data_IF_869567291648
#
_entry.id   IF_869567291648
#
_cell.length_a   1.000
_cell.length_b   1.000
_cell.length_c   1.000
_cell.angle_alpha   90.00
_cell.angle_beta   90.00
_cell.angle_gamma   90.00
#
_symmetry.space_group_name_H-M   'P 1'
#
loop_
_entity.id
_entity.type
_entity.pdbx_description
1 polymer ?
#
# COMPACT_ATOMS: atom_id res chain seq x y z
N UNK A 1 -8.11 -27.66 -26.79
CA UNK A 1 -7.90 -26.04 -25.54
C UNK A 1 -7.86 -25.28 -26.51
N UNK A 2 -8.45 -24.64 -25.81
CA UNK A 2 -8.79 -22.82 -26.04
C UNK A 2 -7.43 -21.64 -25.34
N UNK A 3 -6.72 -21.28 -26.41
CA UNK A 3 -6.02 -20.02 -25.74
C UNK A 3 -6.75 -19.41 -24.91
N UNK A 4 -5.99 -19.78 -23.39
CA UNK A 4 -6.51 -19.20 -22.31
C UNK A 4 -7.04 -17.21 -22.35
N UNK A 5 -7.75 -16.73 -23.01
CA UNK A 5 -8.11 -15.19 -23.73
C UNK A 5 -8.02 -14.51 -22.28
N UNK A 6 -6.89 -13.70 -22.65
CA UNK A 6 -6.53 -13.10 -21.34
C UNK A 6 -7.33 -11.35 -21.19
N UNK A 7 -8.26 -11.79 -20.19
CA UNK A 7 -9.21 -10.62 -20.58
C UNK A 7 -9.27 -9.27 -20.63
N UNK A 8 -7.78 -8.87 -20.21
CA UNK A 8 -7.22 -7.51 -20.48
C UNK A 8 -6.59 -7.35 -21.69
N UNK A 9 -6.09 -8.27 -22.72
CA UNK A 9 -5.16 -8.14 -23.53
C UNK A 9 -5.97 -7.22 -24.46
N UNK A 10 -4.90 -6.41 -25.11
CA UNK A 10 -5.12 -5.05 -25.68
C UNK A 10 -6.41 -4.01 -25.23
N UNK A 11 -6.03 -4.25 -24.07
CA UNK A 11 -7.29 -2.67 -23.36
C UNK A 11 -6.59 -1.90 -22.62
N UNK A 12 -7.19 -1.29 -22.57
CA UNK A 12 -6.68 0.38 -21.64
C UNK A 12 -7.65 0.23 -20.12
N UNK A 13 -6.15 0.71 -19.13
CA UNK A 13 -6.91 0.34 -17.80
C UNK A 13 -6.36 2.03 -17.21
N UNK A 14 -7.45 2.30 -16.90
CA UNK A 14 -7.18 4.16 -16.18
C UNK A 14 -6.35 3.87 -14.86
N UNK A 15 -5.13 4.57 -14.80
CA UNK A 15 -4.77 4.48 -13.61
C UNK A 15 -4.61 6.23 -13.01
N UNK A 16 -5.54 5.98 -12.10
CA UNK A 16 -5.08 7.80 -11.14
C UNK A 16 -4.53 7.56 -9.77
N UNK A 17 -3.22 8.06 -10.40
CA UNK A 17 -2.39 8.56 -9.43
C UNK A 17 -1.26 9.06 -9.57
N UNK A 18 -0.76 10.05 -8.33
CA UNK A 18 0.48 10.63 -8.21
C UNK A 18 1.84 10.30 -7.48
N UNK A 19 2.83 10.99 -7.57
CA UNK A 19 4.02 10.82 -7.01
C UNK A 19 4.47 9.47 -7.68
N UNK A 20 4.28 9.07 -8.87
CA UNK A 20 5.31 8.26 -9.74
C UNK A 20 5.14 6.59 -9.95
N UNK A 21 3.63 6.78 -8.80
CA UNK A 21 4.03 4.86 -8.39
C UNK A 21 3.29 4.16 -9.80
N UNK A 22 3.03 4.97 -10.86
CA UNK A 22 2.63 4.20 -12.40
C UNK A 22 4.17 3.69 -12.53
N UNK A 23 5.57 3.76 -12.43
CA UNK A 23 6.28 3.01 -12.29
C UNK A 23 6.93 2.03 -12.32
N UNK A 24 6.13 1.46 -10.93
CA UNK A 24 6.42 0.58 -10.33
C UNK A 24 4.86 -0.44 -10.52
N UNK A 25 4.04 0.35 -11.32
CA UNK A 25 2.47 -0.16 -11.25
C UNK A 25 2.75 -1.00 -12.53
N UNK A 26 2.82 -0.22 -13.67
CA UNK A 26 2.76 -0.43 -15.23
C UNK A 26 3.46 -1.79 -15.34
N UNK A 27 4.78 -1.97 -15.22
CA UNK A 27 5.42 -2.87 -15.48
C UNK A 27 5.24 -4.11 -14.84
N UNK A 28 4.76 -3.74 -13.49
CA UNK A 28 4.16 -5.45 -12.80
C UNK A 28 2.73 -6.42 -13.43
N UNK A 29 2.28 -4.92 -14.05
CA UNK A 29 0.94 -5.77 -14.51
C UNK A 29 0.52 -6.09 -15.68
N UNK A 30 1.51 -4.98 -16.72
CA UNK A 30 1.34 -5.19 -18.19
C UNK A 30 1.69 -6.24 -19.15
N UNK A 31 2.29 -6.74 -18.30
CA UNK A 31 3.32 -7.57 -19.15
C UNK A 31 2.61 -8.98 -18.62
N UNK A 32 2.05 -9.23 -17.65
CA UNK A 32 1.11 -10.50 -17.37
C UNK A 32 -0.43 -10.25 -17.69
N UNK A 33 -0.98 -9.01 -17.94
CA UNK A 33 -2.28 -9.34 -18.01
C UNK A 33 -3.21 -8.81 -19.95
N UNK A 34 -1.51 -8.65 -20.60
CA UNK A 34 -1.31 -7.87 -22.20
C UNK A 34 -1.98 -6.60 -22.27
N UNK A 35 -2.46 -5.91 -20.93
CA UNK A 35 -3.07 -4.73 -21.21
C UNK A 35 -2.11 -3.07 -20.85
N UNK A 36 -2.47 -2.05 -21.66
CA UNK A 36 -1.82 -1.16 -21.50
C UNK A 36 -2.66 -0.21 -20.03
N UNK A 37 -1.76 -0.03 -18.98
CA UNK A 37 -2.31 1.44 -18.10
C UNK A 37 -2.35 2.54 -18.33
N UNK A 38 -3.09 3.45 -18.09
CA UNK A 38 -3.43 4.32 -18.60
C UNK A 38 -3.19 5.37 -17.86
N UNK A 39 -2.45 6.56 -17.77
CA UNK A 39 -1.68 7.14 -16.41
C UNK A 39 -3.08 8.66 -16.75
N UNK A 40 -3.76 8.62 -16.17
CA UNK A 40 -4.92 9.72 -16.32
C UNK A 40 -4.05 10.93 -15.28
N UNK A 41 -4.05 11.91 -15.75
CA UNK A 41 -3.69 13.21 -15.65
C UNK A 41 -4.69 14.34 -14.96
N UNK A 42 -4.49 15.67 -14.50
CA UNK A 42 -4.97 17.05 -14.49
C UNK A 42 -6.16 17.00 -13.45
N UNK A 43 -6.17 15.38 -12.43
CA UNK A 43 -6.74 15.56 -10.98
C UNK A 43 -6.10 15.72 -9.89
N UNK A 44 -6.00 16.44 -9.37
CA UNK A 44 -5.63 16.68 -7.96
C UNK A 44 -6.04 15.66 -6.98
N UNK A 45 -5.23 14.43 -6.58
CA UNK A 45 -5.55 13.46 -6.15
C UNK A 45 -5.67 13.45 -4.53
N UNK A 46 -4.92 14.47 -4.13
CA UNK A 46 -5.00 15.36 -3.00
C UNK A 46 -6.21 15.79 -2.33
N UNK A 47 -6.77 16.43 -3.26
CA UNK A 47 -8.42 16.66 -2.86
C UNK A 47 -9.24 15.66 -2.49
N UNK A 48 -8.64 14.38 -2.50
CA UNK A 48 -9.30 13.16 -1.66
C UNK A 48 -8.72 12.83 -0.58
N UNK A 49 -7.55 13.56 -0.18
CA UNK A 49 -7.22 13.09 1.22
C UNK A 49 -5.65 13.14 0.85
N UNK A 50 -4.61 13.53 1.46
CA UNK A 50 -3.09 13.89 1.50
C UNK A 50 -2.17 13.33 3.11
N UNK A 51 -1.32 12.72 2.64
CA UNK A 51 -0.09 11.88 3.84
C UNK A 51 -0.10 12.81 4.92
N UNK A 52 0.53 14.07 4.29
CA UNK A 52 0.62 15.74 5.13
C UNK A 52 -0.38 16.34 5.71
N UNK A 53 -1.38 15.15 6.03
CA UNK A 53 -2.28 15.65 6.69
C UNK A 53 -3.43 17.75 7.08
N UNK A 54 -2.88 17.75 5.30
CA UNK A 54 -3.26 19.07 4.83
C UNK A 54 -4.82 18.57 4.24
N UNK A 55 -5.17 17.47 4.43
CA UNK A 55 -6.56 16.81 3.84
C UNK A 55 -7.07 15.69 4.81
N UNK A 56 -8.08 15.58 5.41
CA UNK A 56 -8.84 14.28 6.11
C UNK A 56 -9.23 13.13 5.14
N UNK A 57 -8.78 11.88 4.83
CA UNK A 57 -9.46 10.96 4.30
C UNK A 57 -11.04 10.73 4.52
N UNK A 58 -11.82 10.50 3.95
CA UNK A 58 -13.09 10.39 4.18
C UNK A 58 -13.05 8.68 3.84
N UNK A 59 -13.63 7.67 4.65
CA UNK A 59 -13.97 6.59 4.81
C UNK A 59 -12.29 5.49 5.05
N UNK A 60 -12.58 4.33 4.50
CA UNK A 60 -11.19 3.71 4.73
C UNK A 60 -10.38 3.69 3.41
N UNK A 61 -9.17 3.13 3.84
CA UNK A 61 -8.65 3.16 2.77
C UNK A 61 -8.14 2.46 1.39
N UNK A 62 -9.52 1.51 1.40
CA UNK A 62 -9.89 1.28 0.32
C UNK A 62 -11.02 1.74 -0.72
N UNK A 63 -11.97 2.72 0.43
CA UNK A 63 -12.53 3.68 0.10
C UNK A 63 -12.35 4.74 -0.81
N UNK A 64 -10.96 5.18 -0.48
CA UNK A 64 -10.31 6.11 -0.82
C UNK A 64 -9.93 5.66 -2.44
N UNK A 65 -9.30 4.35 -2.38
CA UNK A 65 -8.44 3.80 -3.40
C UNK A 65 -10.08 3.82 -4.64
N UNK A 66 -11.07 2.99 -4.46
CA UNK A 66 -12.25 3.05 -4.99
C UNK A 66 -12.36 4.09 -5.91
N UNK A 67 -12.84 5.25 -4.85
CA UNK A 67 -13.08 6.25 -5.30
C UNK A 67 -12.00 7.26 -6.33
N UNK A 68 -11.00 6.85 -6.01
CA UNK A 68 -9.88 7.28 -6.96
C UNK A 68 -9.94 6.51 -8.15
N UNK A 69 -9.99 5.00 -8.05
CA UNK A 69 -10.35 4.34 -9.67
C UNK A 69 -11.10 4.90 -10.43
N UNK A 70 -12.70 5.26 -9.44
CA UNK A 70 -13.91 5.72 -10.04
C UNK A 70 -13.50 7.21 -10.90
N UNK A 71 -13.00 8.26 -10.41
CA UNK A 71 -12.66 8.62 -10.77
C UNK A 71 -11.77 8.67 -12.42
N UNK A 72 -10.85 8.13 -12.18
CA UNK A 72 -9.43 7.55 -13.44
C UNK A 72 -10.49 7.07 -14.22
N UNK A 73 -11.33 6.30 -14.29
CA UNK A 73 -12.64 6.01 -15.16
C UNK A 73 -13.41 6.86 -16.09
N UNK A 74 -14.29 7.40 -14.93
CA UNK A 74 -14.78 9.34 -15.56
C UNK A 74 -13.84 9.96 -15.92
N UNK A 75 -12.90 10.48 -15.98
CA UNK A 75 -11.88 11.14 -16.88
C UNK A 75 -11.16 10.69 -18.23
N UNK A 76 -10.83 9.24 -17.96
CA UNK A 76 -10.59 8.57 -19.38
C UNK A 76 -12.03 7.94 -20.03
N UNK A 77 -12.68 8.00 -19.80
CA UNK A 77 -14.17 7.53 -20.31
C UNK A 77 -13.79 5.80 -20.27
N UNK A 78 -12.63 5.29 -19.69
CA UNK A 78 -12.74 3.75 -19.65
C UNK A 78 -13.43 2.77 -18.94
N UNK A 79 -13.75 1.72 -18.98
CA UNK A 79 -14.58 0.55 -18.25
C UNK A 79 -14.21 0.09 -17.45
N UNK A 80 -12.89 0.01 -17.13
CA UNK A 80 -11.84 -0.40 -16.15
C UNK A 80 -10.52 0.60 -15.59
N UNK A 81 -10.58 0.73 -14.47
CA UNK A 81 -9.24 1.59 -13.70
C UNK A 81 -8.55 0.89 -12.44
N UNK A 82 -7.91 1.59 -11.87
CA UNK A 82 -7.14 0.98 -10.60
C UNK A 82 -6.27 2.69 -10.15
N UNK A 83 -6.42 2.01 -8.52
CA UNK A 83 -5.68 3.29 -8.08
C UNK A 83 -5.04 2.39 -6.86
N UNK A 84 -4.18 3.35 -6.50
CA UNK A 84 -3.55 3.01 -4.92
C UNK A 84 -3.21 3.71 -3.97
N UNK A 85 -3.61 3.33 -2.61
CA UNK A 85 -3.69 3.77 -1.16
C UNK A 85 -2.74 3.17 -0.47
N UNK A 86 -2.09 3.85 0.27
CA UNK A 86 -1.15 3.80 1.79
C UNK A 86 -1.86 3.84 3.07
N UNK A 87 -1.47 3.31 4.14
CA UNK A 87 -1.90 3.29 5.14
C UNK A 87 -0.58 3.75 5.92
N UNK A 88 -0.59 4.28 7.16
CA UNK A 88 0.43 3.77 8.16
C UNK A 88 -0.15 3.96 9.44
N UNK A 89 0.46 2.82 10.57
CA UNK A 89 0.23 2.79 11.60
C UNK A 89 1.30 1.35 12.35
N UNK A 90 0.60 1.88 13.69
CA UNK A 90 1.17 -0.13 14.89
C UNK A 90 1.27 -1.14 13.97
N UNK A 91 2.51 -1.57 13.92
CA UNK A 91 2.29 -3.48 13.36
C UNK A 91 1.12 -4.17 13.86
N UNK A 92 0.34 -4.89 13.26
CA UNK A 92 -0.30 -5.48 13.70
C UNK A 92 -0.58 -6.97 14.67
N UNK A 93 1.01 -7.14 14.91
CA UNK A 93 1.41 -8.05 16.04
C UNK A 93 2.03 -7.64 17.43
N UNK A 94 2.44 -7.01 17.19
CA UNK A 94 3.10 -5.81 18.61
C UNK A 94 2.46 -4.94 19.29
N UNK A 95 2.13 -4.14 18.11
CA UNK A 95 2.11 -2.71 17.94
C UNK A 95 3.23 -1.43 18.42
N UNK A 96 4.24 -1.65 18.34
CA UNK A 96 5.34 -1.33 18.88
C UNK A 96 6.21 -0.74 17.74
N UNK A 97 5.78 -1.32 16.11
CA UNK A 97 6.55 -0.77 15.06
C UNK A 97 6.42 0.14 14.21
N UNK A 98 6.52 0.97 13.57
CA UNK A 98 5.73 1.59 12.24
C UNK A 98 5.52 0.94 11.35
N UNK A 99 4.14 0.91 10.59
CA UNK A 99 3.69 -0.67 9.53
C UNK A 99 3.27 -0.20 8.12
N UNK A 100 3.38 -0.02 7.17
CA UNK A 100 2.96 0.37 5.77
C UNK A 100 1.82 -0.65 5.71
N UNK A 101 1.10 -0.33 4.94
CA UNK A 101 0.16 -1.71 4.25
C UNK A 101 -0.50 -0.44 2.85
N UNK A 102 -0.14 -1.69 1.56
CA UNK A 102 -0.44 -0.75 0.20
C UNK A 102 -1.03 -1.49 -0.05
N UNK A 103 -2.46 -1.07 -1.17
CA UNK A 103 -3.07 -1.67 -1.51
C UNK A 103 -2.99 -0.75 -2.90
N UNK A 104 -3.74 -2.08 -3.92
CA UNK A 104 -3.99 -1.31 -5.48
C UNK A 104 -5.42 -2.18 -5.32
N UNK A 105 -6.68 -0.81 -5.93
CA UNK A 105 -8.13 -1.64 -6.09
C UNK A 105 -7.95 -1.78 -7.80
N UNK A 106 -8.88 -2.55 -8.29
CA UNK A 106 -8.57 -2.79 -9.60
C UNK A 106 -10.75 -2.91 -9.75
N UNK A 107 -11.24 -1.89 -10.59
CA UNK A 107 -12.38 -1.99 -11.15
C UNK A 107 -12.45 -2.70 -12.02
N UNK A 108 -13.36 -3.39 -13.01
CA UNK A 108 -14.16 -3.65 -14.11
C UNK A 108 -15.53 -3.86 -14.34
N UNK A 109 -16.58 -2.60 -14.94
CA UNK A 109 -17.79 -2.46 -15.20
C UNK A 109 -18.14 -3.33 -16.19
N UNK A 110 -17.44 -3.58 -17.22
CA UNK A 110 -18.01 -4.99 -18.25
C UNK A 110 -18.25 -5.87 -17.08
N UNK A 111 -17.32 -6.64 -15.99
CA UNK A 111 -17.25 -7.82 -15.25
C UNK A 111 -18.20 -7.70 -14.44
N UNK A 112 -18.43 -6.32 -13.83
CA UNK A 112 -18.75 -5.82 -12.82
C UNK A 112 -18.47 -6.76 -11.29
N UNK A 113 -16.69 -6.51 -11.41
CA UNK A 113 -15.95 -6.98 -10.52
C UNK A 113 -15.11 -6.11 -9.63
N UNK A 114 -14.55 -6.28 -8.34
CA UNK A 114 -13.66 -5.40 -7.85
C UNK A 114 -12.41 -6.67 -7.39
N UNK A 115 -11.16 -6.34 -7.77
CA UNK A 115 -10.14 -7.20 -7.06
C UNK A 115 -8.92 -6.01 -6.63
N UNK A 116 -8.92 -6.78 -5.42
CA UNK A 116 -8.23 -5.31 -4.19
C UNK A 116 -6.74 -6.61 -4.26
N UNK A 117 -5.65 -6.10 -4.98
CA UNK A 117 -4.07 -6.57 -4.28
C UNK A 117 -3.20 -5.66 -3.28
N UNK A 118 -2.83 -6.61 -2.13
CA UNK A 118 -2.04 -5.74 -1.11
C UNK A 118 -0.71 -6.38 -0.79
N UNK A 119 0.00 -5.34 -0.17
CA UNK A 119 1.13 -6.18 0.47
C UNK A 119 1.77 -5.29 1.64
N UNK A 120 2.17 -5.50 2.77
CA UNK A 120 2.67 -4.79 3.72
C UNK A 120 4.02 -5.03 4.51
N UNK A 121 4.52 -4.09 5.52
CA UNK A 121 5.76 -4.47 5.80
C UNK A 121 6.03 -3.09 6.98
N UNK A 122 7.34 -3.31 7.59
CA UNK A 122 7.91 -2.00 8.41
C UNK A 122 8.00 -0.56 7.56
N UNK A 123 7.67 0.28 7.98
CA UNK A 123 7.63 1.66 7.69
C UNK A 123 8.47 2.66 8.34
N UNK A 124 9.34 3.40 7.73
CA UNK A 124 9.79 4.16 7.95
C UNK A 124 9.28 5.60 7.83
N UNK A 125 8.45 6.02 9.25
CA UNK A 125 7.48 7.08 9.12
C UNK A 125 7.94 8.09 10.20
N UNK A 126 9.26 7.88 11.12
CA UNK A 126 10.04 8.80 11.86
C UNK A 126 9.67 10.16 12.21
N UNK A 127 9.59 11.07 13.07
CA UNK A 127 9.94 12.03 13.25
C UNK A 127 10.30 12.53 14.63
N UNK A 128 11.07 14.13 14.83
CA UNK A 128 11.88 14.50 15.37
C UNK A 128 11.55 15.96 15.62
N UNK A 129 11.20 16.77 16.83
CA UNK A 129 11.03 17.93 17.17
C UNK A 129 12.32 18.19 17.93
N UNK A 130 13.49 19.35 17.17
CA UNK A 130 14.82 19.67 17.99
C UNK A 130 15.19 20.87 17.20
N UNK A 131 15.62 21.30 18.29
CA UNK A 131 16.57 22.84 17.84
C UNK A 131 18.28 22.45 17.60
N UNK A 132 18.65 21.23 17.89
CA UNK A 132 20.03 20.38 17.83
C UNK A 132 20.04 20.01 16.24
N UNK A 133 20.78 20.28 16.14
CA UNK A 133 21.77 19.94 14.43
C UNK A 133 22.17 18.39 14.84
N UNK A 134 22.78 18.08 15.92
CA UNK A 134 23.13 16.61 15.93
C UNK A 134 22.29 15.71 15.93
N UNK A 135 21.38 15.96 16.66
CA UNK A 135 19.94 14.95 16.78
C UNK A 135 19.08 15.08 15.55
N UNK A 136 19.21 16.19 14.64
CA UNK A 136 18.47 16.17 13.36
C UNK A 136 19.62 15.35 11.97
N UNK A 137 20.63 15.62 12.61
CA UNK A 137 21.75 14.64 11.82
C UNK A 137 21.33 13.22 12.10
N UNK A 138 21.86 12.55 13.22
CA UNK A 138 21.38 11.32 13.87
C UNK A 138 19.64 10.50 13.61
N UNK A 139 18.73 11.19 13.66
CA UNK A 139 17.65 11.25 12.66
C UNK A 139 17.70 10.89 12.12
N UNK A 140 17.95 11.77 10.68
CA UNK A 140 18.13 11.48 9.26
C UNK A 140 18.79 10.34 8.90
N UNK A 141 19.92 10.01 9.57
CA UNK A 141 20.86 8.99 9.31
C UNK A 141 19.70 7.50 9.77
N UNK A 142 19.08 7.73 10.92
CA UNK A 142 18.06 6.64 11.39
C UNK A 142 17.36 5.91 10.23
N UNK A 143 16.33 7.05 10.16
CA UNK A 143 15.49 6.88 9.23
C UNK A 143 15.91 6.62 7.80
N UNK A 144 17.26 6.40 7.00
CA UNK A 144 17.60 6.03 5.71
C UNK A 144 17.94 7.26 4.58
N UNK A 145 17.78 8.62 5.09
CA UNK A 145 18.31 9.42 4.61
C UNK A 145 19.80 9.46 3.66
N UNK A 146 19.86 10.07 2.21
CA UNK A 146 19.35 10.74 1.69
C UNK A 146 18.15 9.66 0.96
N UNK A 147 18.23 8.58 0.72
CA UNK A 147 17.45 7.67 0.13
C UNK A 147 15.83 7.96 0.35
N UNK A 148 15.79 8.11 1.48
CA UNK A 148 13.84 8.36 2.44
C UNK A 148 14.31 9.99 2.53
N UNK A 149 13.59 11.14 1.64
CA UNK A 149 13.74 11.45 1.80
C UNK A 149 12.85 12.64 3.15
N UNK A 150 13.20 13.73 3.53
CA UNK A 150 12.67 14.52 4.70
C UNK A 150 11.58 15.64 4.43
N UNK A 151 10.81 15.67 5.36
CA UNK A 151 10.26 17.03 5.66
C UNK A 151 10.60 18.00 6.47
N UNK A 152 10.92 19.44 6.63
CA UNK A 152 10.90 20.25 7.80
C UNK A 152 10.19 21.14 7.63
N UNK A 153 9.45 21.37 9.01
CA UNK A 153 9.08 22.59 9.39
C UNK A 153 9.39 23.58 10.34
N UNK A 154 9.08 24.99 10.71
CA UNK A 154 9.03 25.30 12.09
C UNK A 154 8.40 24.98 13.08
N UNK A 155 9.14 25.22 13.99
CA UNK A 155 7.86 25.04 15.61
C UNK A 155 7.12 23.24 15.85
N UNK A 156 6.20 23.02 15.06
CA UNK A 156 5.23 21.83 15.32
C UNK A 156 5.26 21.33 14.12
N UNK A 157 4.56 19.57 13.90
CA UNK A 157 4.01 19.23 13.53
C UNK A 157 3.22 20.01 12.67
N UNK A 158 1.70 20.84 12.92
CA UNK A 158 0.83 21.71 12.49
C UNK A 158 1.18 22.87 11.58
N UNK A 159 2.57 23.30 11.55
CA UNK A 159 3.01 24.28 10.95
C UNK A 159 2.89 24.15 9.52
N UNK A 160 2.27 25.04 8.72
CA UNK A 160 1.97 24.91 7.44
C UNK A 160 3.43 25.44 6.32
N UNK A 161 3.95 25.89 6.94
CA UNK A 161 5.27 26.67 6.43
C UNK A 161 5.88 25.29 6.27
N UNK A 162 6.37 24.65 5.52
CA UNK A 162 7.53 23.21 4.91
C UNK A 162 8.32 23.29 4.02
N UNK A 163 9.13 22.55 4.21
CA UNK A 163 10.09 22.41 3.14
C UNK A 163 10.36 21.08 2.73
N UNK A 164 9.83 20.24 1.67
CA UNK A 164 9.34 18.90 1.24
C UNK A 164 10.29 18.28 0.54
N UNK A 165 10.26 17.18 0.08
CA UNK A 165 10.95 16.62 -0.58
C UNK A 165 12.70 16.49 -0.75
N UNK A 166 13.76 17.22 0.37
CA UNK A 166 14.42 17.20 1.01
C UNK A 166 15.63 15.87 0.80
N UNK A 167 16.57 15.83 -0.57
CA UNK A 167 17.44 14.91 -0.68
C UNK A 167 18.42 14.72 -0.32
N UNK A 168 19.44 15.49 -0.23
CA UNK A 168 20.86 15.70 0.58
C UNK A 168 21.16 16.42 1.29
N UNK A 169 22.26 16.16 2.17
CA UNK A 169 22.70 17.16 2.89
C UNK A 169 22.87 18.70 3.58
N UNK A 170 22.94 18.89 2.44
CA UNK A 170 23.49 20.69 2.55
C UNK A 170 22.07 21.14 2.18
N UNK A 171 21.04 20.50 1.55
CA UNK A 171 19.63 21.03 1.76
C UNK A 171 19.57 21.26 3.01
N UNK A 172 19.33 19.90 3.84
CA UNK A 172 18.52 19.35 4.59
C UNK A 172 19.23 20.64 5.85
N UNK A 173 20.50 20.75 5.36
CA UNK A 173 21.08 21.94 6.52
C UNK A 173 20.83 23.19 6.53
N UNK A 174 20.54 23.54 5.53
CA UNK A 174 20.17 24.62 4.66
C UNK A 174 18.54 25.09 5.22
N UNK A 175 17.62 23.82 5.12
CA UNK A 175 16.27 23.34 5.73
C UNK A 175 16.12 23.90 6.69
N UNK A 176 16.76 23.52 7.81
CA UNK A 176 17.20 23.83 9.19
C UNK A 176 17.20 25.09 9.84
N UNK A 177 18.42 25.46 9.17
CA UNK A 177 18.68 26.87 9.34
C UNK A 177 17.80 27.79 9.45
N UNK A 178 17.06 27.75 8.36
CA UNK A 178 15.56 28.46 7.91
C UNK A 178 14.94 28.08 8.80
N UNK A 179 14.41 27.18 8.87
CA UNK A 179 12.93 26.74 9.59
C UNK A 179 13.61 27.17 11.38
N UNK A 180 15.00 27.24 11.81
CA UNK A 180 14.80 27.34 13.25
C UNK A 180 14.92 29.01 13.25
N UNK A 181 15.04 29.57 12.44
CA UNK A 181 15.41 31.36 11.85
C UNK A 181 13.47 31.91 11.94
N UNK A 182 12.78 31.15 11.36
CA UNK A 182 11.30 31.68 11.22
C UNK A 182 10.85 31.15 12.65
N UNK A 183 10.97 29.95 13.52
CA UNK A 183 10.57 29.31 14.38
C UNK A 183 10.19 30.09 15.63
N UNK A 184 9.47 30.73 16.35
CA UNK A 184 9.51 31.68 17.50
C UNK A 184 10.21 30.76 18.26
N UNK A 185 9.52 29.45 18.94
CA UNK A 185 10.32 28.51 20.18
C UNK A 185 11.68 28.15 19.39
N UNK A 186 12.50 28.53 18.06
CA UNK A 186 13.69 27.58 17.93
C UNK A 186 13.57 26.02 17.50
N UNK A 187 12.46 25.38 17.49
CA UNK A 187 12.21 23.94 17.41
C UNK A 187 11.83 24.12 15.88
N UNK A 188 12.95 22.85 15.07
CA UNK A 188 12.43 22.32 13.96
C UNK A 188 11.58 21.36 14.12
N UNK A 189 10.57 21.18 13.47
CA UNK A 189 9.94 19.53 13.47
C UNK A 189 10.43 18.52 11.66
N UNK A 190 11.23 17.54 12.06
CA UNK A 190 11.50 16.92 10.97
C UNK A 190 10.68 15.81 10.92
N UNK A 191 10.16 15.29 10.01
CA UNK A 191 9.71 14.11 9.58
C UNK A 191 10.11 13.48 8.31
N UNK A 192 9.77 11.57 8.19
CA UNK A 192 9.79 11.21 7.25
C UNK A 192 9.30 11.72 5.69
N UNK A 193 9.78 11.59 4.89
CA UNK A 193 8.37 12.13 3.90
C UNK A 193 7.56 10.96 2.94
N UNK A 194 6.73 10.59 3.59
CA UNK A 194 6.16 9.81 3.06
C UNK A 194 5.64 9.07 1.76
N UNK A 195 5.82 10.29 0.82
CA UNK A 195 5.14 10.63 -0.61
C UNK A 195 5.70 9.60 -1.10
N UNK A 196 5.38 8.85 -2.38
CA UNK A 196 5.88 7.65 -3.05
C UNK A 196 7.18 7.46 -3.51
N UNK A 197 7.66 8.60 -4.31
CA UNK A 197 8.78 9.04 -5.13
C UNK A 197 9.51 9.07 -3.74
N UNK A 198 9.43 9.87 -2.86
CA UNK A 198 10.65 10.20 -2.01
C UNK A 198 10.27 9.33 -0.63
N UNK A 199 9.74 8.02 -0.80
CA UNK A 199 9.90 6.76 0.31
C UNK A 199 10.34 5.46 -0.44
N UNK A 200 11.68 5.16 -0.68
CA UNK A 200 11.85 3.86 -1.47
C UNK A 200 11.18 2.51 -1.14
N UNK A 201 11.50 2.14 0.48
CA UNK A 201 10.59 1.35 0.90
C UNK A 201 9.24 0.88 0.86
N UNK A 202 8.40 2.32 0.55
CA UNK A 202 6.70 2.03 0.33
C UNK A 202 6.63 1.99 -1.14
N UNK A 203 7.70 2.37 -2.19
CA UNK A 203 7.24 2.41 -3.52
C UNK A 203 7.50 0.88 -4.07
N UNK A 204 8.98 -0.14 -2.61
CA UNK A 204 8.84 -1.28 -3.43
C UNK A 204 7.87 -2.00 -2.74
N UNK A 205 6.90 -1.83 -1.18
CA UNK A 205 5.30 -2.52 -1.56
C UNK A 205 4.40 -1.91 -2.13
N UNK A 206 4.54 -1.08 -2.80
CA UNK A 206 3.59 -0.69 -3.53
C UNK A 206 3.78 -1.19 -5.03
N UNK A 207 4.91 -1.91 -5.75
CA UNK A 207 5.78 -2.73 -6.73
C UNK A 207 4.94 -4.46 -5.90
N UNK A 208 4.76 -4.95 -4.97
CA UNK A 208 4.39 -5.94 -4.54
C UNK A 208 2.68 -6.24 -3.98
N UNK A 209 2.34 -5.01 -3.74
CA UNK A 209 0.52 -5.22 -4.08
C UNK A 209 0.34 -5.29 -5.30
N UNK A 210 1.08 -4.29 -6.60
CA UNK A 210 0.88 -4.88 -7.73
C UNK A 210 1.46 -5.99 -8.06
N UNK A 211 1.95 -6.89 -8.31
CA UNK A 211 2.56 -8.45 -7.84
C UNK A 211 1.40 -9.37 -7.49
N UNK A 212 1.08 -9.37 -6.42
CA UNK A 212 -0.05 -9.84 -5.45
C UNK A 212 -1.31 -9.71 -6.27
N UNK A 213 -1.87 -8.39 -7.00
CA UNK A 213 -2.93 -7.77 -7.57
C UNK A 213 -2.92 -8.92 -8.97
N UNK A 214 -1.66 -8.94 -9.61
CA UNK A 214 -1.66 -9.25 -10.76
C UNK A 214 -2.04 -11.07 -10.96
N UNK A 215 -1.67 -11.51 -9.28
CA UNK A 215 -1.84 -13.00 -9.05
C UNK A 215 -3.33 -12.83 -8.89
N UNK A 216 -4.01 -12.39 -8.05
CA UNK A 216 -5.41 -12.44 -8.30
C UNK A 216 -5.82 -12.52 -9.61
N UNK A 217 -5.41 -11.24 -10.20
CA UNK A 217 -6.35 -11.33 -11.35
C UNK A 217 -6.17 -12.42 -12.42
N UNK A 218 -4.92 -12.62 -12.61
CA UNK A 218 -4.73 -14.08 -13.32
C UNK A 218 -5.63 -15.78 -12.59
N UNK A 219 -5.87 -15.95 -11.41
CA UNK A 219 -6.83 -16.54 -10.63
C UNK A 219 -8.02 -16.42 -11.35
N UNK A 220 -8.60 -18.02 -11.99
CA UNK A 220 -10.19 -17.37 -12.55
C UNK A 220 -10.50 -18.69 -12.04
N UNK A 221 -12.22 -17.91 -11.75
CA UNK A 221 -13.06 -18.89 -11.20
C UNK A 221 -13.35 -20.08 -12.02
N UNK A 222 -13.64 -21.35 -11.70
CA UNK A 222 -13.74 -22.09 -12.05
C UNK A 222 -15.34 -22.47 -12.65
N UNK A 223 -16.76 -22.19 -11.99
CA UNK A 223 -17.92 -21.55 -12.54
C UNK A 223 -17.66 -20.15 -13.94
N UNK A 224 -17.75 -19.31 -13.93
CA UNK A 224 -17.38 -18.34 -14.71
C UNK A 224 -17.01 -17.61 -15.49
N UNK A 225 -15.41 -18.26 -15.37
CA UNK A 225 -13.70 -17.74 -15.79
C UNK A 225 -13.42 -16.69 -15.48
N UNK A 226 -14.44 -15.78 -14.61
CA UNK A 226 -14.28 -14.32 -14.07
C UNK A 226 -12.71 -14.03 -13.62
N UNK A 227 -11.83 -13.35 -13.53
CA UNK A 227 -10.89 -13.04 -12.87
C UNK A 227 -10.97 -12.40 -11.30
N UNK A 228 -9.64 -12.44 -10.36
CA UNK A 228 -10.30 -12.59 -9.03
C UNK A 228 -10.68 -13.86 -8.32
N UNK A 229 -10.45 -14.80 -8.56
CA UNK A 229 -10.71 -16.03 -7.67
C UNK A 229 -9.68 -16.09 -7.05
N UNK A 230 -9.84 -15.61 -5.48
CA UNK A 230 -9.37 -15.86 -4.88
C UNK A 230 -9.63 -15.98 -2.95
N UNK A 231 -8.16 -15.89 -2.69
CA UNK A 231 -8.43 -16.65 -1.00
C UNK A 231 -9.17 -15.03 -0.46
N UNK A 232 -10.49 -15.27 0.13
CA UNK A 232 -11.12 -14.29 0.77
C UNK A 232 -11.08 -14.35 2.78
N UNK A 233 -10.84 -15.43 2.45
CA UNK A 233 -11.25 -16.09 4.35
C UNK A 233 -9.81 -16.90 4.57
N UNK A 234 -9.28 -17.59 5.78
CA UNK A 234 -8.37 -18.21 5.90
C UNK A 234 -9.39 -18.49 7.66
N UNK A 235 -9.35 -19.75 7.86
CA UNK A 235 -9.85 -20.26 8.83
C UNK A 235 -8.98 -20.66 9.14
N UNK A 236 -8.61 -21.03 11.01
CA UNK A 236 -8.09 -21.09 11.85
C UNK A 236 -7.87 -22.66 12.49
N UNK A 237 -7.43 -23.04 12.92
CA UNK A 237 -7.37 -24.54 14.14
C UNK A 237 -6.98 -25.56 13.61
N UNK A 238 -5.84 -25.43 12.94
CA UNK A 238 -5.14 -26.27 12.53
C UNK A 238 -4.78 -27.33 13.68
N UNK A 239 -4.81 -28.95 13.59
CA UNK A 239 -4.23 -29.37 14.59
C UNK A 239 -2.86 -29.54 14.84
N UNK A 240 -2.08 -29.40 16.26
CA UNK A 240 -1.11 -29.29 17.01
C UNK A 240 -0.61 -30.59 16.47
N UNK A 241 0.66 -31.06 15.81
CA UNK A 241 1.77 -32.02 15.59
C UNK A 241 1.59 -32.67 17.04
N UNK A 242 1.65 -32.23 18.21
CA UNK A 242 2.71 -32.61 19.04
C UNK A 242 0.95 -33.16 20.35
N UNK A 243 0.33 -32.67 20.50
CA UNK A 243 -1.00 -32.42 20.86
C UNK A 243 -2.33 -32.71 21.10
N UNK A 244 -2.22 -33.01 19.41
CA UNK A 244 -3.68 -32.27 18.74
C UNK A 244 -4.69 -31.09 18.94
N UNK A 245 -4.23 -30.34 20.05
CA UNK A 245 -5.03 -28.96 20.15
C UNK A 245 -5.42 -28.16 18.86
N UNK A 246 -6.66 -27.41 18.73
CA UNK A 246 -6.31 -26.19 17.40
C UNK A 246 -5.40 -24.99 17.42
N UNK A 247 -5.01 -24.60 16.82
CA UNK A 247 -4.01 -23.46 16.69
C UNK A 247 -4.14 -22.34 16.16
N UNK A 248 -3.44 -21.22 15.98
CA UNK A 248 -3.97 -20.35 15.50
C UNK A 248 -3.40 -19.95 14.36
N UNK A 249 -2.70 -21.21 13.83
CA UNK A 249 -2.62 -21.66 12.34
C UNK A 249 -3.57 -22.02 11.58
N UNK A 250 -3.57 -21.40 10.22
CA UNK A 250 -4.68 -21.81 9.07
C UNK A 250 -4.77 -23.25 9.00
N UNK A 251 -6.19 -24.07 9.19
CA UNK A 251 -6.59 -24.93 8.28
C UNK A 251 -7.24 -25.02 7.45
N UNK A 252 -8.08 -23.90 7.08
CA UNK A 252 -8.29 -24.06 5.35
C UNK A 252 -8.44 -22.75 5.18
N UNK A 253 -8.15 -22.21 3.86
CA UNK A 253 -8.53 -21.13 2.48
C UNK A 253 -10.09 -21.56 2.02
N UNK A 254 -10.50 -20.18 2.60
CA UNK A 254 -11.99 -20.18 1.29
C UNK A 254 -11.62 -18.94 0.20
N UNK A 255 -11.82 -19.63 -0.83
CA UNK A 255 -11.93 -18.81 -2.39
C UNK A 255 -13.08 -18.56 -2.70
N UNK A 256 -13.46 -17.05 -3.23
CA UNK A 256 -14.45 -16.66 -3.51
C UNK A 256 -14.30 -16.30 -4.59
N UNK A 257 -15.36 -16.26 -5.45
CA UNK A 257 -15.43 -15.73 -6.75
C UNK A 257 -15.72 -14.17 -6.46
N UNK A 258 -15.32 -12.94 -7.63
CA UNK A 258 -16.02 -11.51 -7.16
C UNK A 258 -16.84 -11.21 -7.96
N UNK A 259 -17.41 -12.18 -8.99
CA UNK A 259 -18.36 -11.93 -10.29
C UNK A 259 -20.05 -13.27 -9.72
N UNK A 260 -19.80 -13.94 -9.50
CA UNK A 260 -20.55 -15.09 -9.33
C UNK A 260 -20.35 -15.62 -7.53
N UNK A 261 -21.36 -16.10 -6.87
CA UNK A 261 -21.73 -17.10 -6.17
C UNK A 261 -20.92 -18.12 -5.47
N UNK A 262 -19.76 -18.72 -6.56
CA UNK A 262 -19.34 -19.93 -6.22
C UNK A 262 -17.72 -18.85 -4.98
N UNK A 263 -17.80 -20.57 -4.02
CA UNK A 263 -16.38 -20.66 -3.61
C UNK A 263 -16.30 -21.65 -3.72
N UNK A 264 -15.00 -21.87 -3.02
CA UNK A 264 -14.49 -23.33 -2.37
C UNK A 264 -13.55 -22.95 -1.57
N UNK A 265 -13.34 -24.07 -0.36
CA UNK A 265 -13.08 -24.26 0.65
C UNK A 265 -11.89 -25.41 0.28
N UNK A 266 -10.58 -25.18 0.65
CA UNK A 266 -9.43 -25.70 0.48
C UNK A 266 -8.75 -25.91 1.86
N UNK A 267 -9.05 -27.21 2.30
CA UNK A 267 -8.67 -27.78 3.53
C UNK A 267 -7.26 -28.17 3.32
N UNK A 268 -6.14 -27.56 4.85
CA UNK A 268 -4.66 -27.77 4.58
C UNK A 268 -4.53 -29.48 5.16
N UNK A 269 -3.86 -30.04 4.47
CA UNK A 269 -3.46 -31.38 4.89
C UNK A 269 -1.90 -31.65 6.24
N UNK A 270 -1.59 -30.60 6.60
CA UNK A 270 -0.60 -30.53 7.29
C UNK A 270 -0.95 -30.34 9.19
N UNK A 271 -0.20 -30.62 9.85
CA UNK A 271 -0.38 -30.81 11.48
C UNK A 271 0.64 -29.15 11.41
N UNK A 272 -0.36 -28.36 12.42
CA UNK A 272 0.75 -27.04 12.41
C UNK A 272 1.89 -27.73 13.90
N UNK A 273 2.78 -26.72 13.50
CA UNK A 273 4.52 -26.67 14.61
C UNK A 273 4.28 -26.70 16.06
N UNK A 274 4.35 -27.15 16.94
CA UNK A 274 4.64 -26.90 18.20
C UNK A 274 4.39 -25.45 18.60
N UNK A 275 5.00 -24.95 18.14
CA UNK A 275 6.05 -23.61 18.13
C UNK A 275 4.94 -22.67 18.02
N UNK A 276 3.77 -22.51 17.30
CA UNK A 276 2.61 -22.10 17.20
C UNK A 276 1.44 -22.44 17.87
N UNK A 277 1.54 -23.15 18.86
CA UNK A 277 0.39 -23.96 19.88
C UNK A 277 0.70 -23.36 21.16
N UNK A 278 -0.18 -22.59 21.64
CA UNK A 278 -0.50 -21.70 23.08
C UNK A 278 -0.43 -23.12 24.19
N UNK A 279 -0.56 -24.05 24.23
CA UNK A 279 -0.49 -25.27 25.05
C UNK A 279 0.95 -25.92 25.26
N UNK A 280 1.82 -25.68 23.98
CA UNK A 280 2.96 -26.66 23.53
C UNK A 280 4.46 -25.42 23.91
N UNK A 281 3.71 -23.97 23.86
CA UNK A 281 4.82 -22.82 23.71
C UNK A 281 3.91 -21.67 24.14
N UNK A 282 3.31 -21.97 25.34
CA UNK A 282 2.13 -20.64 25.74
C UNK A 282 3.24 -19.26 25.49
#
# INVERSE_FOLDING_TARGET
MHPSARPYADRCIALLTQHGKERVIAPALEPGLGCTIEHVSGFDTDLLGTFTRETARAGSQLDAARRKARKGMELSGLDAGLASEGSFGPDPFTGMVPWNVELIAWLDDRMGIEVVGMAQGPARSGHLLSDDWSAVEAFAQREGFPQHRLVLRPESEDDTRMHKGIADWDRLRHCFDACQAQASNRQVFVETDLRAFANPTRMHLIEQAAHDLLQRLQSRCPTCNAPGYWVTERIPGLACSACGRPTASCRAEVWSCPRCEYQSRVNKIARADPRHCARCNP
#
